data_IF_571045901387
#
_entry.id   IF_571045901387
#
_cell.length_a   1.000
_cell.length_b   1.000
_cell.length_c   1.000
_cell.angle_alpha   90.00
_cell.angle_beta   90.00
_cell.angle_gamma   90.00
#
_symmetry.space_group_name_H-M   'P 1'
#
loop_
_entity.id
_entity.type
_entity.pdbx_description
1 polymer ?
#
# COMPACT_ATOMS: atom_id res chain seq x y z
N UNK A 1 77.86 -16.13 13.51
CA UNK A 1 78.44 -15.11 14.08
C UNK A 1 78.05 -13.64 13.44
N UNK A 2 77.09 -13.41 13.63
CA UNK A 2 77.22 -11.63 14.14
C UNK A 2 77.65 -11.01 12.76
N UNK A 3 76.89 -9.60 12.89
CA UNK A 3 75.48 -8.82 13.33
C UNK A 3 75.50 -7.57 12.96
N UNK A 4 74.59 -7.02 12.25
CA UNK A 4 74.34 -5.59 12.49
C UNK A 4 75.45 -4.54 11.39
N UNK A 5 74.21 -3.77 10.48
CA UNK A 5 74.82 -2.62 10.34
C UNK A 5 73.74 -1.65 10.41
N UNK A 6 74.22 -0.92 11.38
CA UNK A 6 73.67 0.48 11.99
C UNK A 6 74.25 1.39 10.97
N UNK A 7 72.75 2.23 10.65
CA UNK A 7 72.75 3.51 9.69
C UNK A 7 72.53 4.63 10.59
N UNK A 8 73.33 5.45 10.76
CA UNK A 8 73.26 6.67 11.53
C UNK A 8 72.59 7.86 10.67
N UNK A 9 71.52 8.60 11.50
CA UNK A 9 71.02 9.56 11.01
C UNK A 9 71.11 10.51 10.53
N UNK A 10 70.27 11.19 9.53
CA UNK A 10 70.76 12.99 9.44
C UNK A 10 68.89 13.43 9.79
N UNK A 11 68.97 14.16 10.38
CA UNK A 11 68.14 15.02 11.15
C UNK A 11 67.32 15.91 10.59
N UNK A 12 65.92 16.09 10.55
CA UNK A 12 65.39 17.48 10.77
C UNK A 12 64.80 17.64 9.41
N UNK A 13 63.48 18.32 9.10
CA UNK A 13 62.74 18.86 9.78
C UNK A 13 61.42 18.80 9.90
N UNK A 14 60.94 18.94 10.97
CA UNK A 14 59.29 19.09 10.94
C UNK A 14 58.15 19.90 10.23
N UNK A 15 57.46 20.25 9.39
CA UNK A 15 56.36 20.78 9.39
C UNK A 15 55.02 20.14 10.00
N UNK A 16 54.95 20.53 11.05
CA UNK A 16 53.32 19.90 11.24
C UNK A 16 51.84 20.65 10.85
N UNK A 17 51.73 20.07 9.61
CA UNK A 17 50.41 19.93 9.06
C UNK A 17 49.22 18.89 10.14
N UNK A 18 48.79 20.28 11.40
CA UNK A 18 47.64 19.78 12.23
C UNK A 18 46.38 19.12 11.51
N UNK A 19 46.48 17.89 11.38
CA UNK A 19 45.23 17.46 10.70
C UNK A 19 44.10 17.22 11.86
N UNK A 20 43.23 18.02 11.94
CA UNK A 20 41.83 18.07 11.86
C UNK A 20 41.20 16.90 11.57
N UNK A 21 41.79 15.82 12.52
CA UNK A 21 40.58 15.08 12.54
C UNK A 21 39.12 14.95 13.12
N UNK A 22 38.05 14.68 12.13
CA UNK A 22 36.38 15.28 12.87
C UNK A 22 36.33 14.16 13.66
N UNK A 23 36.29 14.73 15.31
CA UNK A 23 35.61 13.98 16.11
C UNK A 23 34.76 13.31 15.73
N UNK A 24 34.65 12.20 15.23
CA UNK A 24 33.79 11.30 14.73
C UNK A 24 32.85 11.22 16.39
N UNK A 25 31.69 12.09 16.85
CA UNK A 25 31.33 11.88 17.95
C UNK A 25 30.30 10.68 17.70
N UNK A 26 30.81 9.09 18.68
CA UNK A 26 29.32 8.28 18.47
C UNK A 26 28.58 8.44 18.74
N UNK A 27 27.10 8.02 17.67
CA UNK A 27 25.78 8.08 18.05
C UNK A 27 25.29 7.65 19.50
N UNK A 28 24.80 8.36 20.48
CA UNK A 28 24.39 8.21 21.80
C UNK A 28 23.54 6.98 21.74
N UNK A 29 23.20 6.27 20.83
CA UNK A 29 22.35 5.17 20.59
C UNK A 29 23.20 4.01 20.53
N UNK A 30 24.44 4.45 20.38
CA UNK A 30 25.74 2.88 19.75
C UNK A 30 26.35 2.58 21.00
N UNK A 31 26.07 3.70 21.94
CA UNK A 31 26.78 3.71 23.28
C UNK A 31 25.46 3.24 24.55
N UNK A 32 24.61 2.64 23.92
CA UNK A 32 23.52 1.97 24.90
C UNK A 32 23.60 0.58 25.26
N UNK A 33 23.34 -0.03 25.92
CA UNK A 33 23.40 -1.81 26.16
C UNK A 33 22.11 -2.01 25.09
N UNK A 34 22.41 -3.16 24.42
CA UNK A 34 21.73 -4.11 23.34
C UNK A 34 20.29 -3.80 23.52
N UNK A 35 20.01 -4.29 25.29
CA UNK A 35 18.72 -4.61 25.58
C UNK A 35 17.89 -3.12 25.58
N UNK A 36 18.19 -2.19 25.85
CA UNK A 36 17.86 -0.84 25.76
C UNK A 36 17.89 -0.75 24.63
N UNK A 37 18.47 -0.56 23.99
CA UNK A 37 18.26 -0.35 22.61
C UNK A 37 16.95 -0.78 21.91
N UNK A 38 17.02 -2.20 21.84
CA UNK A 38 15.64 -2.77 21.91
C UNK A 38 14.70 -2.80 22.01
N UNK A 39 14.68 -2.44 23.60
CA UNK A 39 13.47 -1.60 23.95
C UNK A 39 12.66 -0.63 23.54
N UNK A 40 13.93 0.82 22.85
CA UNK A 40 13.19 1.56 22.15
C UNK A 40 13.05 1.25 21.01
N UNK A 41 13.15 0.36 20.79
CA UNK A 41 12.92 -0.34 18.47
C UNK A 41 11.78 -1.09 19.17
N UNK A 42 11.00 -1.54 20.26
CA UNK A 42 9.57 -2.23 20.06
C UNK A 42 8.28 -0.90 20.13
N UNK A 43 9.18 0.57 19.98
CA UNK A 43 8.03 1.43 20.01
C UNK A 43 8.15 2.85 18.81
N UNK A 44 9.00 2.21 17.77
CA UNK A 44 8.97 2.54 16.58
C UNK A 44 8.57 1.96 15.36
N UNK A 45 8.07 2.80 14.25
CA UNK A 45 7.51 2.57 13.57
C UNK A 45 8.00 1.20 12.16
N UNK A 46 7.28 0.49 11.58
CA UNK A 46 8.09 -0.02 10.55
C UNK A 46 8.84 0.49 9.57
N UNK A 47 8.47 1.75 8.89
CA UNK A 47 9.38 2.51 8.18
C UNK A 47 10.71 3.57 9.17
N UNK A 48 10.42 3.51 10.63
CA UNK A 48 11.36 3.75 11.19
C UNK A 48 13.03 3.08 11.54
N UNK A 49 11.89 1.70 11.79
CA UNK A 49 13.19 0.26 11.88
C UNK A 49 13.54 -0.18 10.69
N UNK A 50 13.03 -0.21 9.26
CA UNK A 50 13.41 -0.41 8.49
C UNK A 50 14.67 0.50 7.98
N UNK A 51 14.53 2.17 8.00
CA UNK A 51 15.55 3.46 8.09
C UNK A 51 16.45 2.61 9.13
N UNK A 52 16.11 2.60 10.60
CA UNK A 52 17.46 2.31 11.23
C UNK A 52 18.28 1.19 10.91
N UNK A 53 17.82 -0.03 10.52
CA UNK A 53 18.28 -1.21 10.16
C UNK A 53 19.43 -0.73 8.82
N UNK A 54 19.53 0.27 7.90
CA UNK A 54 20.27 0.75 7.19
C UNK A 54 21.68 1.96 7.70
N UNK A 55 21.26 2.80 8.59
CA UNK A 55 22.34 3.50 9.49
C UNK A 55 23.65 3.02 9.29
N UNK A 56 23.44 2.12 10.58
CA UNK A 56 24.99 1.37 10.85
C UNK A 56 25.53 0.10 10.58
N UNK A 57 26.26 -0.95 10.77
CA UNK A 57 26.27 -2.04 11.09
C UNK A 57 26.12 -2.55 12.27
N UNK A 58 25.77 -1.95 13.34
CA UNK A 58 25.42 -2.70 14.69
C UNK A 58 24.05 -2.56 14.51
N UNK A 59 23.84 -1.39 13.75
CA UNK A 59 21.71 -1.54 14.26
C UNK A 59 21.26 -3.10 13.33
N UNK A 60 22.10 -3.19 12.06
CA UNK A 60 21.54 -4.23 11.22
C UNK A 60 21.75 -5.21 12.02
N UNK A 61 23.00 -5.48 12.58
CA UNK A 61 23.08 -6.80 13.39
C UNK A 61 21.80 -7.34 14.48
N UNK A 62 21.80 -5.98 15.28
CA UNK A 62 20.77 -6.14 16.38
C UNK A 62 19.31 -6.25 16.01
N UNK A 63 18.68 -5.87 15.32
CA UNK A 63 17.44 -5.80 14.03
C UNK A 63 17.42 -6.60 12.85
N UNK A 64 18.21 -7.31 12.68
CA UNK A 64 18.15 -8.34 11.40
C UNK A 64 18.83 -9.71 11.16
N UNK A 65 18.72 -9.78 12.71
CA UNK A 65 19.23 -11.31 12.77
C UNK A 65 18.01 -12.21 12.82
N UNK A 66 17.69 -12.93 11.73
CA UNK A 66 16.59 -13.93 11.39
C UNK A 66 16.12 -14.69 11.99
N UNK A 67 17.08 -15.13 13.23
CA UNK A 67 16.74 -17.02 13.98
C UNK A 67 16.17 -15.87 15.10
N UNK A 68 16.51 -14.78 15.46
CA UNK A 68 16.33 -14.18 16.79
C UNK A 68 14.50 -13.86 17.36
N UNK A 69 14.19 -14.73 18.34
CA UNK A 69 12.78 -14.42 18.67
C UNK A 69 12.44 -13.68 18.76
N UNK A 70 13.54 -12.32 19.51
CA UNK A 70 12.61 -11.48 20.03
C UNK A 70 12.97 -10.33 19.54
N UNK A 71 13.95 -10.60 18.35
CA UNK A 71 13.56 -9.42 16.90
C UNK A 71 12.63 -9.75 16.35
N UNK A 72 11.92 -10.95 15.45
CA UNK A 72 11.06 -11.45 15.14
C UNK A 72 9.91 -10.58 15.88
N UNK A 73 9.65 -10.82 16.98
CA UNK A 73 8.54 -10.20 18.34
C UNK A 73 8.88 -8.49 18.07
N UNK A 74 9.70 -7.51 18.14
CA UNK A 74 9.68 -6.29 17.79
C UNK A 74 9.08 -6.05 16.32
N UNK A 75 9.51 -6.70 15.18
CA UNK A 75 8.87 -6.28 14.04
C UNK A 75 7.51 -6.49 13.98
N UNK A 76 6.72 -8.07 15.14
CA UNK A 76 6.01 -8.03 14.64
C UNK A 76 4.88 -7.20 15.33
N UNK A 77 5.21 -6.65 16.35
CA UNK A 77 4.80 -6.04 17.42
C UNK A 77 4.73 -4.31 16.78
N UNK A 78 5.47 -3.78 16.23
CA UNK A 78 5.49 -2.64 15.40
C UNK A 78 4.84 -2.71 14.11
N UNK A 79 4.45 -4.04 13.43
CA UNK A 79 3.65 -4.24 12.49
C UNK A 79 2.09 -4.30 12.79
N UNK A 80 1.94 -4.99 14.27
CA UNK A 80 0.49 -4.63 14.45
C UNK A 80 0.14 -3.52 15.00
N UNK A 81 0.85 -2.65 15.78
CA UNK A 81 0.62 -1.20 16.46
C UNK A 81 0.27 -0.50 15.33
N UNK A 82 1.24 -0.40 14.27
CA UNK A 82 1.21 0.55 13.00
C UNK A 82 0.66 0.79 12.14
N UNK A 83 0.13 -0.82 11.37
CA UNK A 83 -0.64 -1.39 9.89
C UNK A 83 -1.74 -2.28 10.85
N UNK A 84 -2.78 -1.88 12.15
CA UNK A 84 -3.55 -2.83 12.40
C UNK A 84 -4.43 -3.58 11.52
N UNK A 85 -4.59 -2.95 10.30
CA UNK A 85 -5.31 -3.79 9.38
C UNK A 85 -3.91 -5.23 8.53
N UNK A 86 -3.22 -5.50 9.19
CA UNK A 86 -2.20 -6.26 8.80
C UNK A 86 -1.88 -7.48 10.04
N UNK A 87 -3.22 -8.21 10.42
CA UNK A 87 -3.38 -9.38 11.45
C UNK A 87 -2.38 -10.73 10.73
N UNK A 88 -2.52 -11.05 9.91
CA UNK A 88 -1.87 -12.30 9.42
C UNK A 88 -0.33 -12.16 9.27
N UNK A 89 0.10 -12.96 9.78
CA UNK A 89 1.86 -13.19 9.87
C UNK A 89 2.17 -13.50 8.56
N UNK A 90 3.67 -13.65 8.44
CA UNK A 90 4.46 -13.55 7.64
C UNK A 90 3.91 -14.68 6.42
N UNK A 91 3.87 -15.29 5.66
CA UNK A 91 4.06 -16.51 4.94
C UNK A 91 5.18 -17.11 5.20
N UNK A 92 4.97 -18.79 5.00
CA UNK A 92 6.03 -19.81 5.16
C UNK A 92 7.27 -19.42 4.73
N UNK A 93 8.50 -19.35 5.33
CA UNK A 93 10.01 -19.30 5.28
C UNK A 93 10.01 -17.55 4.87
N UNK A 94 9.35 -16.66 5.21
CA UNK A 94 9.56 -15.57 5.36
C UNK A 94 9.78 -14.69 6.96
N UNK A 95 10.24 -13.87 7.11
CA UNK A 95 10.38 -13.11 8.48
C UNK A 95 9.76 -11.87 8.23
N UNK A 96 9.32 -11.58 10.04
CA UNK A 96 8.71 -10.50 10.19
C UNK A 96 9.26 -9.02 9.08
N UNK A 97 10.25 -9.34 9.50
CA UNK A 97 10.87 -7.90 8.69
C UNK A 97 10.72 -8.16 6.89
N UNK A 98 11.02 -9.25 6.44
CA UNK A 98 10.68 -9.47 4.84
C UNK A 98 9.44 -9.34 4.50
N UNK A 99 8.57 -9.46 5.55
CA UNK A 99 7.37 -9.34 5.30
C UNK A 99 6.67 -8.20 5.55
N UNK A 100 7.62 -7.59 6.30
CA UNK A 100 6.66 -5.65 6.90
C UNK A 100 7.61 -5.25 5.40
N UNK A 101 9.03 -5.54 4.75
CA UNK A 101 9.17 -5.01 3.56
C UNK A 101 8.53 -5.39 2.25
N UNK A 102 7.82 -6.37 1.93
CA UNK A 102 7.18 -6.65 1.44
C UNK A 102 5.39 -5.66 1.10
N UNK A 103 4.97 -5.83 2.53
CA UNK A 103 3.64 -5.10 2.48
C UNK A 103 4.39 -3.40 2.20
N UNK A 104 5.26 -3.42 2.27
CA UNK A 104 5.42 -1.55 2.31
C UNK A 104 6.23 -0.98 0.97
N UNK A 105 7.38 -2.03 0.65
CA UNK A 105 7.94 -1.38 -0.37
C UNK A 105 6.79 -1.35 -1.64
N UNK A 106 7.21 -0.09 -2.66
CA UNK A 106 6.79 0.11 -3.87
C UNK A 106 7.64 -0.59 -4.93
N UNK A 107 8.21 -1.72 -4.85
CA UNK A 107 9.58 -2.39 -5.26
C UNK A 107 9.13 -3.52 -6.63
N UNK A 108 8.91 -3.97 -7.58
CA UNK A 108 8.52 -5.28 -8.14
C UNK A 108 9.37 -5.97 -7.44
N UNK A 109 8.96 -7.62 -7.28
CA UNK A 109 9.94 -8.45 -6.86
C UNK A 109 10.90 -9.25 -8.06
N UNK A 110 10.51 -8.81 -9.18
CA UNK A 110 11.13 -9.39 -10.21
C UNK A 110 12.00 -8.12 -11.01
N UNK A 111 11.94 -7.21 -11.59
CA UNK A 111 12.79 -6.31 -12.33
C UNK A 111 13.57 -4.89 -11.23
N UNK A 112 12.84 -4.53 -9.91
CA UNK A 112 13.61 -4.05 -9.01
C UNK A 112 13.35 -2.62 -9.17
N UNK A 113 12.01 -2.40 -10.34
CA UNK A 113 11.98 -0.99 -10.60
C UNK A 113 11.00 -0.61 -9.58
N UNK A 114 11.01 0.37 -8.56
CA UNK A 114 10.16 1.37 -8.07
C UNK A 114 9.08 1.85 -8.69
N UNK A 115 7.58 1.45 -8.61
CA UNK A 115 6.58 1.46 -9.20
C UNK A 115 5.35 1.50 -8.63
N UNK A 116 4.64 2.71 -8.53
CA UNK A 116 3.22 2.82 -8.05
C UNK A 116 1.87 2.29 -8.20
N UNK A 117 2.10 1.54 -9.50
CA UNK A 117 1.15 0.51 -9.51
C UNK A 117 1.66 -1.13 -9.50
N UNK A 118 2.25 -1.50 -8.30
CA UNK A 118 2.61 -2.62 -8.08
C UNK A 118 1.91 -3.38 -7.62
N UNK A 119 1.31 -5.00 -7.22
CA UNK A 119 0.51 -5.25 -6.69
C UNK A 119 1.12 -6.48 -5.91
N UNK A 120 0.78 -6.94 -4.84
CA UNK A 120 0.92 -8.36 -3.84
C UNK A 120 0.03 -9.77 -4.53
N UNK A 121 1.17 -10.39 -4.79
CA UNK A 121 0.33 -11.36 -5.79
C UNK A 121 0.74 -12.92 -4.77
N UNK A 122 -0.21 -12.63 -3.35
CA UNK A 122 -0.24 -13.77 -2.23
C UNK A 122 -0.07 -15.23 -2.65
N UNK A 123 -0.67 -15.82 -4.08
CA UNK A 123 -0.70 -17.18 -3.96
C UNK A 123 0.77 -17.54 -4.21
N UNK A 124 1.59 -16.68 -5.02
CA UNK A 124 3.15 -16.58 -4.85
C UNK A 124 3.94 -16.08 -4.15
N UNK A 125 3.57 -14.88 -3.26
CA UNK A 125 4.01 -14.85 -2.25
C UNK A 125 5.21 -13.63 -2.86
N UNK A 126 4.96 -12.78 -3.82
CA UNK A 126 5.65 -11.58 -4.87
C UNK A 126 4.94 -10.47 -4.72
N UNK A 127 5.89 -9.57 -5.00
CA UNK A 127 5.21 -7.93 -5.14
C UNK A 127 5.61 -7.97 -6.81
N UNK A 128 4.59 -7.20 -7.89
CA UNK A 128 5.07 -7.33 -9.30
C UNK A 128 4.33 -6.30 -9.70
N UNK A 129 4.89 -5.77 -10.74
CA UNK A 129 4.51 -4.86 -11.58
C UNK A 129 3.23 -5.75 -12.78
N UNK A 130 2.93 -4.68 -13.67
CA UNK A 130 1.74 -5.30 -14.89
C UNK A 130 1.99 -6.15 -15.63
N UNK A 131 3.84 -5.37 -16.41
CA UNK A 131 4.45 -5.95 -16.91
C UNK A 131 5.45 -7.08 -16.49
N UNK A 132 6.14 -7.39 -15.98
CA UNK A 132 6.66 -8.54 -15.35
C UNK A 132 5.45 -9.48 -14.82
N UNK A 133 4.03 -9.10 -14.03
CA UNK A 133 3.10 -10.24 -14.33
C UNK A 133 2.54 -10.90 -15.55
N UNK A 134 2.54 -9.98 -16.30
CA UNK A 134 2.13 -9.90 -17.88
C UNK A 134 3.51 -11.12 -18.14
N UNK A 135 4.40 -11.26 -18.17
CA UNK A 135 5.43 -12.10 -18.67
C UNK A 135 5.79 -13.12 -18.07
N UNK A 136 6.07 -13.11 -16.27
CA UNK A 136 5.68 -14.70 -15.90
C UNK A 136 4.61 -15.51 -15.70
N UNK A 137 3.47 -14.91 -16.19
CA UNK A 137 2.02 -15.52 -15.95
C UNK A 137 1.81 -15.71 -17.37
N UNK A 138 0.98 -17.07 -17.69
CA UNK A 138 0.17 -17.73 -18.69
C UNK A 138 -1.29 -17.57 -18.53
N UNK A 139 -1.92 -17.27 -19.68
CA UNK A 139 -3.19 -16.93 -19.52
C UNK A 139 -3.93 -18.56 -19.45
N UNK A 140 -5.06 -18.75 -18.70
CA UNK A 140 -6.07 -20.08 -19.10
C UNK A 140 -6.06 -20.87 -19.94
N UNK A 141 -6.78 -20.21 -21.35
CA UNK A 141 -6.85 -20.80 -22.48
C UNK A 141 -5.56 -20.97 -23.13
N UNK A 142 -4.77 -20.30 -22.81
CA UNK A 142 -2.79 -20.72 -23.23
C UNK A 142 -2.37 -21.88 -23.04
N UNK A 143 -2.61 -22.19 -21.91
CA UNK A 143 -2.00 -23.71 -21.37
C UNK A 143 -2.24 -24.52 -21.85
N UNK A 144 -3.34 -25.26 -23.16
CA UNK A 144 -3.65 -26.12 -23.75
C UNK A 144 -2.62 -25.98 -24.78
N UNK A 145 -1.59 -24.89 -25.13
CA UNK A 145 -0.61 -25.06 -26.43
C UNK A 145 0.54 -25.20 -25.85
N UNK A 146 0.56 -25.43 -24.42
CA UNK A 146 1.90 -25.72 -23.62
C UNK A 146 2.38 -27.48 -23.66
N UNK A 147 3.06 -28.02 -24.92
CA UNK A 147 2.79 -29.21 -24.80
C UNK A 147 3.55 -30.58 -23.18
N UNK A 148 2.85 -31.14 -23.30
CA UNK A 148 2.76 -32.33 -22.41
C UNK A 148 1.90 -31.42 -20.56
N UNK A 149 1.23 -30.55 -20.38
CA UNK A 149 0.77 -30.07 -19.37
C UNK A 149 -0.18 -31.40 -19.02
N UNK A 150 -0.47 -32.14 -18.12
CA UNK A 150 -1.59 -32.36 -17.44
C UNK A 150 -2.90 -31.54 -17.45
N UNK A 151 -3.96 -31.67 -17.79
CA UNK A 151 -5.03 -30.41 -17.28
C UNK A 151 -5.26 -30.71 -15.56
N UNK A 152 -5.54 -31.98 -14.99
CA UNK A 152 -5.87 -32.14 -14.05
C UNK A 152 -4.56 -31.31 -13.04
N UNK A 153 -3.62 -30.94 -13.45
CA UNK A 153 -2.88 -30.18 -12.65
C UNK A 153 -2.59 -28.68 -12.15
N UNK A 154 -3.80 -28.44 -12.83
CA UNK A 154 -4.31 -26.53 -13.36
C UNK A 154 -4.83 -26.31 -11.91
N UNK A 155 -5.97 -27.82 -11.89
CA UNK A 155 -6.64 -27.50 -10.74
C UNK A 155 -6.09 -27.24 -9.13
N UNK A 156 -5.26 -27.56 -9.13
CA UNK A 156 -4.00 -27.86 -8.03
C UNK A 156 -3.21 -26.45 -7.64
N UNK A 157 -3.52 -25.51 -9.02
CA UNK A 157 -2.89 -24.12 -8.65
C UNK A 157 -3.76 -23.38 -8.70
N UNK A 158 -3.49 -22.43 -7.92
CA UNK A 158 -4.24 -20.96 -7.35
C UNK A 158 -3.55 -19.98 -8.64
N UNK A 159 -4.86 -19.36 -9.00
CA UNK A 159 -5.15 -18.15 -10.19
C UNK A 159 -5.06 -16.94 -10.05
N UNK A 160 -4.43 -16.50 -10.54
CA UNK A 160 -3.78 -14.50 -10.26
C UNK A 160 -4.58 -14.03 -11.29
N UNK A 161 -5.21 -12.44 -11.21
CA UNK A 161 -5.89 -11.22 -11.81
C UNK A 161 -5.23 -10.06 -11.50
N UNK A 162 -4.52 -9.85 -12.06
CA UNK A 162 -3.96 -7.92 -12.16
C UNK A 162 -5.25 -6.82 -11.92
N UNK A 163 -6.76 -7.45 -12.20
CA UNK A 163 -7.71 -6.36 -12.05
C UNK A 163 -9.25 -7.30 -11.63
N UNK A 164 -9.55 -6.95 -10.44
CA UNK A 164 -10.90 -7.08 -10.11
C UNK A 164 -12.13 -6.95 -11.37
N UNK A 165 -12.35 -8.39 -11.32
CA UNK A 165 -13.48 -8.21 -12.42
C UNK A 165 -13.25 -9.03 -13.97
N UNK A 166 -12.22 -8.99 -14.34
CA UNK A 166 -12.29 -10.00 -15.49
C UNK A 166 -11.84 -11.26 -15.16
N UNK A 167 -12.25 -12.07 -15.53
CA UNK A 167 -12.41 -13.83 -15.75
C UNK A 167 -10.89 -14.10 -16.93
N UNK A 168 -9.67 -13.20 -16.84
CA UNK A 168 -8.76 -13.49 -17.25
C UNK A 168 -7.79 -13.58 -15.96
N UNK A 169 -7.97 -15.18 -15.88
CA UNK A 169 -7.47 -16.27 -14.80
C UNK A 169 -5.73 -16.50 -15.70
N UNK A 170 -5.15 -16.44 -15.17
CA UNK A 170 -3.55 -15.89 -15.56
C UNK A 170 -2.79 -17.32 -14.10
N UNK A 171 -1.81 -18.10 -14.57
CA UNK A 171 -1.42 -19.11 -13.99
C UNK A 171 0.63 -18.80 -13.71
N UNK A 172 1.61 -18.33 -12.74
CA UNK A 172 2.59 -18.53 -12.54
C UNK A 172 3.17 -19.58 -13.78
N UNK A 173 4.04 -18.98 -14.28
CA UNK A 173 4.41 -20.23 -15.62
C UNK A 173 5.48 -21.09 -14.93
N UNK A 174 6.33 -20.54 -13.99
CA UNK A 174 7.26 -21.52 -12.85
C UNK A 174 6.49 -22.68 -11.63
N UNK A 175 5.30 -22.21 -11.66
CA UNK A 175 4.35 -22.63 -10.74
C UNK A 175 3.92 -24.15 -11.70
N UNK A 176 3.35 -23.72 -13.03
CA UNK A 176 2.48 -25.08 -13.33
C UNK A 176 4.17 -25.57 -14.08
N UNK A 177 5.17 -25.12 -14.59
CA UNK A 177 6.01 -26.13 -15.15
C UNK A 177 6.36 -27.19 -13.89
N UNK A 178 6.75 -25.72 -12.68
CA UNK A 178 6.84 -26.81 -11.49
C UNK A 178 6.11 -27.91 -11.17
N UNK A 179 4.93 -27.92 -11.01
CA UNK A 179 4.15 -28.54 -10.70
C UNK A 179 3.89 -29.89 -12.06
N UNK A 180 3.73 -29.66 -13.05
CA UNK A 180 3.77 -30.01 -13.94
C UNK A 180 5.22 -31.39 -14.21
N UNK A 181 6.22 -31.00 -13.90
CA UNK A 181 7.10 -31.86 -13.64
C UNK A 181 7.00 -32.77 -12.29
N UNK A 182 6.80 -32.19 -11.65
CA UNK A 182 6.58 -33.16 -10.86
C UNK A 182 5.28 -34.37 -10.68
N UNK A 183 4.36 -33.73 -11.49
CA UNK A 183 3.30 -34.98 -11.55
C UNK A 183 4.04 -36.53 -12.91
N UNK A 184 4.57 -35.55 -13.80
CA UNK A 184 5.56 -35.94 -14.81
C UNK A 184 6.57 -37.18 -14.14
N UNK A 185 7.02 -36.89 -13.38
CA UNK A 185 8.02 -37.97 -12.49
C UNK A 185 7.50 -39.23 -11.71
N UNK A 186 5.90 -39.20 -11.63
CA UNK A 186 4.93 -39.95 -11.02
C UNK A 186 4.74 -41.28 -12.05
N UNK A 187 4.60 -42.67 -11.21
CA UNK A 187 4.33 -43.82 -11.90
C UNK A 187 2.73 -43.62 -11.67
N UNK A 188 1.96 -44.55 -12.51
CA UNK A 188 0.79 -44.42 -12.50
C UNK A 188 0.08 -45.08 -11.12
N UNK A 189 0.57 -45.38 -10.10
CA UNK A 189 0.15 -46.30 -8.71
C UNK A 189 -0.03 -44.84 -7.56
N UNK A 190 1.65 -44.06 -8.09
CA UNK A 190 1.73 -42.70 -7.30
C UNK A 190 1.06 -41.30 -7.49
N UNK A 191 0.11 -41.51 -8.51
CA UNK A 191 -0.67 -40.18 -9.11
C UNK A 191 -1.69 -40.31 -8.20
N UNK A 192 -2.34 -41.04 -8.05
CA UNK A 192 -3.83 -40.96 -7.48
C UNK A 192 -3.50 -40.03 -5.43
N UNK A 193 -2.52 -41.24 -5.44
CA UNK A 193 -2.22 -40.64 -3.85
C UNK A 193 -1.83 -38.77 -3.51
N UNK A 194 -1.13 -38.81 -4.97
CA UNK A 194 -0.46 -37.39 -5.24
C UNK A 194 -2.25 -36.57 -5.25
N UNK A 195 -2.37 -36.98 -6.08
CA UNK A 195 -3.56 -35.72 -6.35
C UNK A 195 -4.64 -35.80 -5.42
N UNK A 196 -5.00 -37.26 -4.28
CA UNK A 196 -5.08 -36.39 -2.84
C UNK A 196 -4.46 -35.63 -2.38
N UNK A 197 -2.87 -35.62 -2.02
CA UNK A 197 -1.94 -34.78 -1.46
C UNK A 197 -2.52 -33.32 -2.12
N UNK A 198 -2.27 -32.98 -3.13
CA UNK A 198 -2.40 -31.90 -3.99
C UNK A 198 -3.51 -31.04 -3.29
N UNK A 199 -4.71 -31.88 -3.64
CA UNK A 199 -6.13 -31.69 -3.43
C UNK A 199 -6.08 -31.03 -2.03
N UNK A 200 -5.62 -31.43 -0.70
CA UNK A 200 -5.60 -31.03 0.72
C UNK A 200 -4.70 -29.81 0.70
N UNK A 201 -3.67 -30.06 0.23
CA UNK A 201 -2.59 -28.67 -0.20
C UNK A 201 -3.25 -27.69 -0.32
N UNK A 202 -3.99 -27.37 -1.79
CA UNK A 202 -4.63 -26.99 -2.50
C UNK A 202 -5.74 -25.96 -1.72
N UNK A 203 -6.34 -26.44 -1.39
CA UNK A 203 -7.83 -26.63 -0.68
C UNK A 203 -7.08 -25.66 1.21
N UNK A 204 -6.07 -26.05 1.42
CA UNK A 204 -5.26 -25.10 3.08
C UNK A 204 -4.87 -24.10 2.05
N UNK A 205 -4.41 -23.90 1.28
CA UNK A 205 -3.90 -22.59 0.65
C UNK A 205 -4.93 -21.51 -0.08
N UNK A 206 -6.01 -22.12 -0.52
CA UNK A 206 -6.53 -21.57 -0.91
C UNK A 206 -7.93 -20.45 0.41
N UNK A 207 -8.22 -21.20 1.54
CA UNK A 207 -8.18 -21.07 2.57
C UNK A 207 -7.26 -19.71 3.18
N UNK A 208 -6.41 -19.84 2.98
CA UNK A 208 -5.25 -18.84 3.92
C UNK A 208 -4.88 -17.43 2.70
N UNK A 209 -5.31 -18.03 1.14
CA UNK A 209 -5.07 -16.76 0.08
C UNK A 209 -6.70 -16.21 0.18
N UNK A 210 -7.66 -16.61 0.82
CA UNK A 210 -9.04 -16.15 1.14
C UNK A 210 -9.00 -14.52 2.27
N UNK A 211 -8.30 -15.84 3.52
CA UNK A 211 -7.69 -14.56 4.45
C UNK A 211 -7.56 -13.55 4.34
N UNK A 212 -6.57 -13.95 3.28
CA UNK A 212 -5.26 -12.48 3.09
C UNK A 212 -6.22 -11.31 1.83
N UNK A 213 -7.20 -12.10 0.95
CA UNK A 213 -7.51 -11.35 0.51
C UNK A 213 -8.84 -10.04 1.10
N UNK A 214 -9.77 -10.81 2.52
CA UNK A 214 -10.06 -10.52 3.27
C UNK A 214 -9.78 -9.15 3.80
N UNK A 215 -7.94 -9.50 4.21
CA UNK A 215 -7.41 -8.23 4.71
C UNK A 215 -6.80 -7.59 3.82
N UNK A 216 -6.26 -7.53 2.92
CA UNK A 216 -6.30 -6.47 1.67
C UNK A 216 -7.55 -5.67 1.51
N UNK A 217 -8.65 -6.06 1.74
CA UNK A 217 -10.47 -5.40 1.28
C UNK A 217 -10.33 -4.45 2.95
N UNK A 218 -9.78 -5.20 4.14
CA UNK A 218 -10.17 -4.29 5.37
C UNK A 218 -8.86 -3.14 5.43
N UNK A 219 -7.86 -3.49 5.06
CA UNK A 219 -6.68 -2.63 4.65
C UNK A 219 -7.31 -1.48 3.96
N UNK A 220 -7.99 -1.38 2.79
CA UNK A 220 -8.37 -0.50 1.55
C UNK A 220 -9.44 0.28 2.43
N UNK A 221 -10.38 -0.29 2.83
CA UNK A 221 -11.67 0.36 3.43
C UNK A 221 -10.72 1.00 4.53
N UNK A 222 -9.97 1.02 5.47
CA UNK A 222 -9.34 1.72 6.39
C UNK A 222 -9.04 2.63 6.64
N UNK A 223 -8.20 2.45 4.76
CA UNK A 223 -7.41 3.31 3.86
C UNK A 223 -8.38 4.64 3.72
N UNK A 224 -9.48 4.45 2.72
CA UNK A 224 -10.47 5.41 2.47
C UNK A 224 -11.19 5.95 3.77
N UNK A 225 -11.82 5.19 4.70
CA UNK A 225 -11.91 6.38 5.70
C UNK A 225 -11.45 7.21 6.69
N UNK A 226 -10.17 6.78 6.75
CA UNK A 226 -9.40 7.63 6.80
C UNK A 226 -8.70 8.89 6.23
N UNK A 227 -8.79 8.66 4.81
CA UNK A 227 -8.68 9.82 3.97
C UNK A 227 -9.72 10.78 3.69
N UNK A 228 -11.13 10.12 3.67
CA UNK A 228 -12.14 10.95 4.08
C UNK A 228 -12.23 11.53 5.33
N UNK A 229 -11.98 11.66 6.63
CA UNK A 229 -11.65 12.00 7.45
C UNK A 229 -10.73 13.12 7.28
N UNK A 230 -9.96 12.80 6.51
CA UNK A 230 -8.65 14.01 6.49
C UNK A 230 -9.01 15.12 5.69
N UNK A 231 -10.06 14.31 4.25
CA UNK A 231 -10.25 15.42 3.12
C UNK A 231 -11.06 16.43 4.31
N UNK A 232 -12.95 15.78 5.11
CA UNK A 232 -13.64 17.01 5.78
C UNK A 232 -12.64 17.49 6.62
N UNK A 233 -12.04 17.23 7.46
CA UNK A 233 -11.51 18.25 8.33
C UNK A 233 -10.55 19.22 7.41
N UNK A 234 -10.25 19.17 6.39
CA UNK A 234 -9.49 20.08 5.32
C UNK A 234 -10.46 21.14 4.82
N UNK A 235 -11.72 20.28 4.61
CA UNK A 235 -13.49 21.10 4.16
C UNK A 235 -13.95 21.97 5.30
N UNK A 236 -13.65 21.56 6.39
CA UNK A 236 -14.24 22.36 7.64
C UNK A 236 -13.44 23.17 7.63
N UNK A 237 -12.16 23.64 8.09
CA UNK A 237 -11.24 24.31 7.19
C UNK A 237 -11.88 25.39 6.83
N UNK A 238 -11.92 25.15 5.45
CA UNK A 238 -12.34 26.11 3.67
C UNK A 238 -14.09 26.15 4.70
N UNK A 239 -15.08 25.49 5.19
CA UNK A 239 -15.92 26.79 5.12
C UNK A 239 -16.32 27.23 6.70
N UNK A 240 -15.06 27.33 7.60
CA UNK A 240 -14.94 28.31 8.65
C UNK A 240 -14.37 30.05 8.19
N UNK A 241 -14.07 29.80 6.53
CA UNK A 241 -13.46 30.75 6.08
C UNK A 241 -14.58 32.11 5.90
N UNK A 242 -14.56 33.14 6.43
CA UNK A 242 -15.39 34.27 6.22
C UNK A 242 -14.58 35.22 5.24
N UNK A 243 -15.60 35.88 4.50
CA UNK A 243 -15.75 37.47 3.74
C UNK A 243 -15.35 38.77 4.47
N UNK A 244 -15.34 39.73 4.16
CA UNK A 244 -15.55 41.32 4.44
C UNK A 244 -16.42 41.26 5.33
N UNK A 245 -17.44 41.29 4.90
CA UNK A 245 -18.89 41.21 5.22
C UNK A 245 -19.33 40.39 6.33
N UNK A 246 -18.59 39.19 7.13
CA UNK A 246 -19.03 38.29 7.26
C UNK A 246 -19.75 37.13 7.28
N UNK A 247 -20.01 36.94 6.32
CA UNK A 247 -20.58 36.18 5.35
C UNK A 247 -19.41 34.51 4.72
N UNK A 248 -20.00 33.30 4.99
CA UNK A 248 -19.46 32.03 4.90
C UNK A 248 -19.02 32.03 3.49
N UNK A 249 -17.58 31.95 3.52
CA UNK A 249 -16.48 32.49 1.90
C UNK A 249 -16.59 30.59 1.46
N UNK A 250 -17.47 30.07 1.78
CA UNK A 250 -17.23 28.86 1.49
C UNK A 250 -18.55 27.91 1.81
N UNK A 251 -19.62 27.74 1.89
CA UNK A 251 -20.80 26.42 1.88
C UNK A 251 -20.51 24.78 1.48
N UNK A 252 -20.97 23.96 2.65
CA UNK A 252 -20.23 22.21 2.44
C UNK A 252 -21.32 21.92 1.58
N UNK A 253 -22.10 22.42 1.70
CA UNK A 253 -23.14 22.00 0.06
C UNK A 253 -22.77 22.41 -1.19
N UNK A 254 -22.07 23.30 -1.72
CA UNK A 254 -21.75 23.34 -3.19
C UNK A 254 -20.73 22.53 -3.33
N UNK A 255 -19.49 22.58 -2.24
CA UNK A 255 -17.98 21.33 -2.04
C UNK A 255 -18.58 20.37 -2.10
N UNK A 256 -19.42 19.65 -1.85
CA UNK A 256 -19.59 18.24 -1.76
C UNK A 256 -20.83 18.15 -3.53
N UNK A 257 -20.84 19.23 -3.88
CA UNK A 257 -21.01 19.01 -5.30
C UNK A 257 -20.12 18.90 -5.93
N UNK A 258 -18.80 19.14 -5.82
CA UNK A 258 -17.41 19.60 -6.82
C UNK A 258 -16.95 18.01 -7.23
N UNK A 259 -16.72 17.55 -8.73
CA UNK A 259 -16.34 16.26 -9.04
C UNK A 259 -14.70 16.09 -9.01
N UNK A 260 -14.40 17.05 -8.56
CA UNK A 260 -12.95 16.61 -7.74
C UNK A 260 -12.41 16.17 -6.46
N UNK A 261 -13.57 16.87 -5.65
CA UNK A 261 -13.89 16.22 -4.36
C UNK A 261 -14.42 14.47 -5.05
N UNK A 262 -15.26 14.45 -5.21
CA UNK A 262 -16.01 13.03 -5.55
C UNK A 262 -14.94 11.78 -5.74
N UNK A 263 -14.33 12.49 -6.78
CA UNK A 263 -13.12 11.61 -7.42
C UNK A 263 -11.98 11.61 -6.56
N UNK A 264 -11.61 12.61 -5.46
CA UNK A 264 -10.66 12.55 -4.19
C UNK A 264 -10.95 11.20 -3.55
N UNK A 265 -12.46 11.20 -3.28
CA UNK A 265 -12.68 9.90 -2.44
C UNK A 265 -12.28 8.51 -2.53
N UNK A 266 -12.34 8.57 -4.15
CA UNK A 266 -12.24 7.06 -4.26
C UNK A 266 -10.82 6.64 -4.08
N UNK A 267 -9.68 7.36 -4.01
CA UNK A 267 -8.50 7.17 -4.45
C UNK A 267 -7.66 5.88 -3.11
N UNK A 268 -7.60 4.98 -3.27
CA UNK A 268 -7.01 3.84 -2.39
C UNK A 268 -5.70 4.44 -1.66
N UNK A 269 -5.47 5.43 -1.41
CA UNK A 269 -3.83 6.12 -0.52
C UNK A 269 -3.95 7.03 0.39
N UNK A 270 -3.40 7.28 1.31
CA UNK A 270 -3.46 8.41 2.60
C UNK A 270 -3.07 9.80 1.91
N UNK A 271 -4.27 10.25 2.50
CA UNK A 271 -4.52 11.66 2.16
C UNK A 271 -3.26 12.52 3.06
N UNK A 272 -2.70 13.42 2.09
CA UNK A 272 -1.08 14.38 2.54
C UNK A 272 -1.60 15.63 2.16
N UNK A 273 -0.57 16.24 2.84
CA UNK A 273 -0.84 18.19 2.90
C UNK A 273 -0.50 18.24 0.73
N UNK A 274 0.45 17.43 0.26
CA UNK A 274 0.69 17.71 -1.01
C UNK A 274 -0.85 17.73 -2.06
N UNK A 275 -1.35 16.43 -1.56
CA UNK A 275 -2.84 16.21 -1.83
C UNK A 275 -3.63 17.37 -2.01
N UNK A 276 -3.65 17.44 -0.48
CA UNK A 276 -4.82 18.82 -0.46
C UNK A 276 -4.10 20.05 -1.23
N UNK A 277 -2.79 20.33 -1.50
CA UNK A 277 -2.22 21.62 -2.30
C UNK A 277 -3.03 21.32 -3.79
N UNK A 278 -3.25 20.21 -4.00
CA UNK A 278 -3.49 19.57 -5.68
C UNK A 278 -4.99 20.43 -5.74
N UNK A 279 -5.74 19.68 -4.27
CA UNK A 279 -7.18 19.58 -4.48
C UNK A 279 -7.60 20.97 -4.63
N UNK A 280 -7.23 22.11 -3.12
CA UNK A 280 -7.98 22.93 -2.86
C UNK A 280 -8.26 23.99 -4.44
N UNK A 281 -7.05 23.89 -5.41
CA UNK A 281 -7.15 25.12 -6.70
C UNK A 281 -9.07 24.85 -6.98
N UNK A 282 -8.49 23.06 -7.39
CA UNK A 282 -9.72 22.59 -8.07
C UNK A 282 -10.83 23.21 -7.04
N UNK A 283 -11.05 22.46 -6.02
CA UNK A 283 -12.52 22.94 -5.35
C UNK A 283 -12.78 24.74 -5.43
N UNK A 284 -11.88 25.49 -5.31
CA UNK A 284 -12.00 26.75 -5.49
C UNK A 284 -13.21 26.91 -6.81
N UNK A 285 -12.40 26.91 -7.76
CA UNK A 285 -12.42 26.80 -9.06
C UNK A 285 -13.72 26.41 -9.60
N UNK A 286 -14.07 24.67 -9.22
CA UNK A 286 -15.68 24.07 -9.46
C UNK A 286 -16.27 24.63 -8.31
N UNK A 287 -16.21 25.42 -7.25
CA UNK A 287 -17.35 25.65 -6.11
C UNK A 287 -17.67 27.19 -7.19
N UNK A 288 -16.69 28.10 -8.04
CA UNK A 288 -17.63 29.46 -8.15
C UNK A 288 -18.01 28.86 -9.30
N UNK A 289 -17.76 27.96 -10.21
CA UNK A 289 -18.92 27.68 -11.60
C UNK A 289 -19.75 27.19 -11.19
N UNK A 290 -20.05 26.55 -9.72
CA UNK A 290 -21.13 25.89 -9.38
C UNK A 290 -22.32 27.55 -8.96
N UNK A 291 -21.39 27.83 -8.18
CA UNK A 291 -22.14 29.35 -7.78
C UNK A 291 -22.90 29.68 -8.76
N UNK A 292 -22.22 30.05 -9.79
CA UNK A 292 -22.52 31.20 -10.96
C UNK A 292 -23.56 30.56 -11.71
N UNK A 293 -23.56 29.14 -12.19
CA UNK A 293 -24.81 28.28 -12.79
C UNK A 293 -25.88 28.19 -11.54
N UNK A 294 -26.42 27.96 -10.14
CA UNK A 294 -27.06 28.10 -9.60
C UNK A 294 -28.02 30.06 -9.30
N UNK A 295 -26.90 30.91 -9.50
CA UNK A 295 -27.49 32.23 -9.73
C UNK A 295 -27.89 32.57 -11.21
N UNK A 296 -27.42 31.97 -12.07
CA UNK A 296 -27.87 31.85 -13.12
C UNK A 296 -29.59 30.75 -13.56
N UNK A 297 -29.16 30.38 -12.43
CA UNK A 297 -30.51 29.54 -13.05
C UNK A 297 -32.14 30.19 -12.10
N UNK A 298 -31.89 31.04 -11.21
CA UNK A 298 -32.78 31.79 -10.61
C UNK A 298 -33.03 33.33 -11.27
N UNK A 299 -33.20 33.65 -12.12
CA UNK A 299 -33.28 34.53 -12.88
C UNK A 299 -34.30 34.84 -13.58
N UNK A 300 -33.96 33.34 -14.66
CA UNK A 300 -35.07 33.15 -15.67
C UNK A 300 -36.30 33.11 -15.24
N UNK A 301 -36.85 33.36 -14.18
CA UNK A 301 -38.25 32.94 -14.11
C UNK A 301 -39.32 34.30 -14.10
N UNK A 302 -38.79 35.56 -14.75
CA UNK A 302 -39.42 36.39 -14.87
C UNK A 302 -39.27 36.93 -16.15
N UNK A 303 -40.02 36.48 -17.41
CA UNK A 303 -40.46 36.48 -18.61
C UNK A 303 -42.26 35.67 -18.24
N UNK A 304 -43.50 36.47 -18.08
CA UNK A 304 -44.70 36.81 -18.70
C UNK A 304 -44.69 35.43 -19.72
N UNK A 305 -45.37 34.40 -19.46
CA UNK A 305 -46.37 34.02 -20.56
C UNK A 305 -47.56 32.90 -19.83
N UNK A 306 -48.50 32.87 -19.51
CA UNK A 306 -49.32 32.14 -18.97
C UNK A 306 -49.64 30.76 -19.87
N UNK A 307 -49.61 29.20 -19.53
CA UNK A 307 -50.26 28.11 -19.73
C UNK A 307 -50.00 27.08 -18.92
N UNK A 308 -50.62 26.29 -18.69
CA UNK A 308 -50.83 25.51 -17.39
C UNK A 308 -49.77 24.30 -17.43
N UNK A 309 -49.27 23.95 -16.02
CA UNK A 309 -49.33 22.64 -15.64
C UNK A 309 -47.47 22.21 -16.08
N UNK A 310 -46.35 22.27 -15.01
CA UNK A 310 -45.57 20.94 -14.79
C UNK A 310 -45.14 21.55 -13.53
N UNK A 311 -45.32 21.68 -12.22
CA UNK A 311 -44.45 21.97 -11.16
C UNK A 311 -44.05 21.00 -9.95
N UNK A 312 -44.53 20.08 -10.55
CA UNK A 312 -44.06 18.85 -9.67
C UNK A 312 -42.79 18.39 -9.87
N UNK A 313 -42.62 18.31 -10.81
CA UNK A 313 -41.06 17.58 -11.42
C UNK A 313 -39.79 18.40 -10.70
N UNK A 314 -39.56 19.45 -10.68
CA UNK A 314 -38.45 20.63 -9.82
C UNK A 314 -38.18 20.27 -8.23
N UNK A 315 -39.66 20.19 -7.58
CA UNK A 315 -39.90 19.91 -6.19
C UNK A 315 -39.81 18.70 -5.53
N UNK A 316 -40.29 17.61 -6.77
CA UNK A 316 -39.52 16.54 -6.42
C UNK A 316 -38.04 15.86 -6.77
N UNK A 317 -37.71 16.56 -7.49
CA UNK A 317 -36.15 16.64 -7.87
C UNK A 317 -35.12 16.95 -6.75
N UNK A 318 -35.77 17.95 -5.98
CA UNK A 318 -35.47 18.74 -4.97
C UNK A 318 -35.11 18.11 -3.13
N UNK A 319 -36.47 17.56 -3.28
CA UNK A 319 -36.95 16.28 -2.37
C UNK A 319 -36.27 14.82 -2.36
N UNK A 320 -36.09 14.38 -3.34
CA UNK A 320 -35.41 13.25 -3.66
C UNK A 320 -34.20 13.43 -3.48
N UNK A 321 -33.16 14.62 -3.70
CA UNK A 321 -32.08 15.27 -3.55
C UNK A 321 -31.99 14.90 -1.54
N UNK A 322 -32.31 15.51 -1.08
CA UNK A 322 -32.83 15.83 0.46
C UNK A 322 -32.65 14.59 1.11
N UNK A 323 -33.70 14.04 0.54
CA UNK A 323 -33.88 12.27 1.08
C UNK A 323 -32.42 11.14 0.92
N UNK A 324 -31.65 11.32 -0.31
CA UNK A 324 -30.67 10.86 -0.50
C UNK A 324 -29.33 11.49 0.26
N UNK A 325 -29.38 12.88 0.64
CA UNK A 325 -28.48 12.94 1.17
C UNK A 325 -28.68 12.90 3.06
N UNK A 326 -30.30 12.75 3.57
CA UNK A 326 -30.42 12.29 4.96
C UNK A 326 -30.14 11.07 5.28
N UNK A 327 -30.31 10.29 4.07
CA UNK A 327 -30.08 8.75 3.96
C UNK A 327 -28.35 8.16 4.20
N UNK A 328 -27.62 9.15 3.86
CA UNK A 328 -26.20 9.21 3.55
C UNK A 328 -25.81 9.44 4.93
N UNK A 329 -26.45 10.79 5.63
CA UNK A 329 -25.74 11.30 6.56
C UNK A 329 -26.38 10.00 7.73
N UNK A 330 -27.12 9.72 7.29
CA UNK A 330 -27.37 8.26 8.76
C UNK A 330 -26.79 7.16 8.28
N UNK A 331 -26.18 6.55 7.71
CA UNK A 331 -25.62 5.64 7.68
C UNK A 331 -23.90 6.05 7.69
N UNK A 332 -23.78 7.62 8.24
CA UNK A 332 -21.79 7.99 9.07
C UNK A 332 -22.15 8.00 9.94
N UNK A 333 -23.88 7.84 10.85
CA UNK A 333 -23.43 8.40 12.04
C UNK A 333 -24.06 6.48 12.63
N UNK A 334 -23.59 5.42 12.25
CA UNK A 334 -23.60 4.19 12.87
C UNK A 334 -22.60 3.47 12.47
#
# INVERSE_FOLDING_TARGET
MTSDKIHLNMTTSQTRSASILPNTTRSPLLVLPPETFLQICKSLSPADLLSLSTVCKTFYNDLCHNDSITIQEIWRKSRLDYIPCRELGPLEGMTERDYIKFLMEDKCGFCGVKNRVTRIYWERGVRACLGCFREKTIHEDSLSYIKNINPNMITFLSSSTHKDGNKNWRYWFNQVQSKNNEFQLLSQSERDDWIKRQSFIFAQREQQLALRRQEDDRCREHVLIERRKAINSKLEEMCSLKNPDGSQKYTRFILDMCPSLERCYKYERPFNERGWIILKPKLIKEYHEITERLVVSSDDGSSSRDDESSDDESDARMAMFFLAYALNSLVNHS
#
